data_IF_323714978069
#
_entry.id   IF_323714978069
#
_cell.length_a   1.000
_cell.length_b   1.000
_cell.length_c   1.000
_cell.angle_alpha   90.00
_cell.angle_beta   90.00
_cell.angle_gamma   90.00
#
_symmetry.space_group_name_H-M   'P 1'
#
loop_
_entity.id
_entity.type
_entity.pdbx_description
1 polymer ?
#
# COMPACT_ATOMS: atom_id res chain seq x y z
N UNK A 1 69.84 -22.71 23.99
CA UNK A 1 68.48 -22.99 22.95
C UNK A 1 67.78 -22.04 23.64
N UNK A 2 67.50 -20.98 22.53
CA UNK A 2 67.19 -19.16 22.22
C UNK A 2 65.63 -20.22 21.74
N UNK A 3 64.84 -19.22 22.60
CA UNK A 3 63.03 -19.74 22.25
C UNK A 3 63.02 -19.02 20.93
N UNK A 4 62.14 -19.21 19.65
CA UNK A 4 61.95 -18.53 18.41
C UNK A 4 61.17 -17.42 18.88
N UNK A 5 61.39 -15.95 18.56
CA UNK A 5 60.87 -14.69 18.59
C UNK A 5 59.50 -15.05 18.09
N UNK A 6 58.60 -15.47 18.63
CA UNK A 6 57.06 -15.14 17.79
C UNK A 6 56.97 -13.58 17.07
N UNK A 7 57.07 -13.33 15.86
CA UNK A 7 56.46 -11.93 15.74
C UNK A 7 55.22 -11.14 15.91
N UNK A 8 55.67 -11.18 16.67
CA UNK A 8 54.21 -10.33 17.61
C UNK A 8 53.18 -9.39 16.55
N UNK A 9 54.16 -8.62 15.83
CA UNK A 9 53.44 -8.05 14.75
C UNK A 9 52.51 -8.85 13.69
N UNK A 10 52.90 -9.78 13.21
CA UNK A 10 52.36 -10.98 12.52
C UNK A 10 51.12 -11.54 12.90
N UNK A 11 50.89 -12.04 14.59
CA UNK A 11 49.93 -12.42 15.20
C UNK A 11 49.25 -11.43 15.32
N UNK A 12 49.41 -9.89 15.79
CA UNK A 12 48.25 -8.70 16.05
C UNK A 12 47.49 -8.43 14.85
N UNK A 13 48.37 -8.50 13.28
CA UNK A 13 47.66 -8.16 12.09
C UNK A 13 46.60 -9.42 11.82
N UNK A 14 46.91 -11.34 12.38
CA UNK A 14 45.75 -11.96 11.37
C UNK A 14 44.73 -11.62 13.00
N UNK A 15 45.31 -11.30 13.87
CA UNK A 15 43.89 -11.30 14.72
C UNK A 15 43.30 -9.94 14.78
N UNK A 16 43.76 -8.91 13.75
CA UNK A 16 42.65 -8.04 13.44
C UNK A 16 41.66 -8.32 12.13
N UNK A 17 42.62 -9.27 11.30
CA UNK A 17 42.14 -9.69 10.07
C UNK A 17 41.07 -10.27 10.33
N UNK A 18 41.17 -11.47 11.66
CA UNK A 18 40.28 -11.88 11.96
C UNK A 18 38.62 -11.16 12.65
N UNK A 19 39.15 -10.88 13.70
CA UNK A 19 38.17 -10.02 14.70
C UNK A 19 37.53 -8.80 13.93
N UNK A 20 37.77 -8.18 12.57
CA UNK A 20 37.37 -7.24 12.14
C UNK A 20 36.42 -7.86 10.88
N UNK A 21 36.36 -8.94 10.27
CA UNK A 21 34.99 -9.58 9.87
C UNK A 21 34.17 -10.30 11.08
N UNK A 22 34.56 -11.09 11.79
CA UNK A 22 33.79 -11.33 12.86
C UNK A 22 32.95 -10.16 14.01
N UNK A 23 33.96 -9.13 14.42
CA UNK A 23 32.71 -8.09 15.59
C UNK A 23 31.50 -7.22 14.19
N UNK A 24 32.15 -7.32 12.38
CA UNK A 24 31.29 -6.77 11.51
C UNK A 24 30.07 -8.07 11.67
N UNK A 25 30.53 -9.33 11.02
CA UNK A 25 28.56 -10.09 11.36
C UNK A 25 27.82 -10.38 12.24
N UNK A 26 28.83 -10.15 13.85
CA UNK A 26 28.04 -9.98 14.86
C UNK A 26 27.43 -9.03 15.04
N UNK A 27 28.04 -7.68 14.79
CA UNK A 27 27.20 -6.03 14.52
C UNK A 27 26.06 -6.62 13.30
N UNK A 28 25.69 -6.88 12.53
CA UNK A 28 25.08 -6.89 11.23
C UNK A 28 24.00 -7.73 12.04
N UNK A 29 24.25 -9.11 12.26
CA UNK A 29 23.39 -10.29 12.77
C UNK A 29 22.60 -9.33 14.34
N UNK A 30 23.20 -9.21 15.02
CA UNK A 30 22.71 -8.45 16.28
C UNK A 30 21.84 -7.41 15.84
N UNK A 31 22.35 -6.26 15.50
CA UNK A 31 22.22 -5.17 15.14
C UNK A 31 21.59 -4.88 13.70
N UNK A 32 21.57 -5.54 12.81
CA UNK A 32 21.14 -5.06 11.35
C UNK A 32 20.16 -5.74 11.54
N UNK A 33 18.72 -3.93 11.40
CA UNK A 33 17.55 -4.21 11.60
C UNK A 33 17.38 -5.01 9.92
N UNK A 34 16.44 -6.10 9.96
CA UNK A 34 15.57 -6.73 8.82
C UNK A 34 14.82 -5.34 8.26
N UNK A 35 15.55 -4.63 7.64
CA UNK A 35 14.30 -3.44 6.79
C UNK A 35 13.71 -4.29 5.77
N UNK A 36 13.39 -5.62 5.62
CA UNK A 36 12.27 -6.22 4.96
C UNK A 36 11.30 -6.78 5.65
N UNK A 37 10.71 -6.03 7.07
CA UNK A 37 9.47 -6.78 7.71
C UNK A 37 8.43 -6.89 6.65
N UNK A 38 7.63 -7.71 6.57
CA UNK A 38 6.40 -7.78 5.56
C UNK A 38 5.39 -6.83 6.31
N UNK A 39 5.00 -5.89 5.20
CA UNK A 39 3.96 -5.03 5.68
C UNK A 39 3.01 -5.83 6.67
N UNK A 40 2.00 -5.13 7.24
CA UNK A 40 0.93 -5.28 8.03
C UNK A 40 -0.23 -5.68 7.18
N UNK A 41 -1.46 -6.71 7.81
CA UNK A 41 -2.69 -6.66 7.24
C UNK A 41 -3.54 -6.06 8.01
N UNK A 42 -4.41 -5.71 7.67
CA UNK A 42 -5.19 -4.65 8.19
C UNK A 42 -6.38 -5.54 8.10
N UNK A 43 -7.31 -5.22 9.04
CA UNK A 43 -8.87 -6.02 9.13
C UNK A 43 -8.81 -6.77 10.08
N UNK A 44 -10.24 -7.68 10.28
CA UNK A 44 -10.59 -8.71 10.99
C UNK A 44 -9.84 -10.01 10.26
N UNK A 45 -9.42 -10.44 11.68
CA UNK A 45 -8.04 -12.22 11.27
C UNK A 45 -9.23 -13.25 12.07
N UNK A 46 -9.62 -14.15 11.15
CA UNK A 46 -10.02 -15.42 11.64
C UNK A 46 -9.31 -16.29 11.37
N UNK A 47 -9.88 -17.26 12.71
CA UNK A 47 -8.64 -18.66 12.07
C UNK A 47 -9.27 -19.48 11.78
N UNK A 48 -8.81 -20.33 10.50
CA UNK A 48 -9.13 -21.57 9.35
C UNK A 48 -8.97 -22.43 9.97
N UNK A 49 -9.95 -23.33 9.42
CA UNK A 49 -9.89 -25.08 10.18
C UNK A 49 -8.51 -25.66 9.08
N UNK A 50 -7.82 -24.74 8.39
CA UNK A 50 -6.56 -25.37 7.65
C UNK A 50 -5.36 -25.11 8.80
N UNK A 51 -4.47 -26.18 8.60
CA UNK A 51 -3.38 -25.81 9.72
C UNK A 51 -1.97 -26.20 8.54
N UNK A 52 -0.84 -25.21 9.08
CA UNK A 52 0.46 -25.60 7.87
C UNK A 52 1.07 -25.96 9.19
N UNK A 53 2.71 -26.63 8.90
CA UNK A 53 3.54 -27.03 9.57
C UNK A 53 4.31 -26.42 9.42
N UNK A 54 5.13 -25.29 10.68
CA UNK A 54 6.12 -24.85 11.02
C UNK A 54 6.71 -25.66 12.13
N UNK A 55 8.24 -25.74 11.80
CA UNK A 55 9.11 -26.16 12.61
C UNK A 55 8.77 -27.60 13.16
N UNK A 56 7.89 -28.16 12.67
CA UNK A 56 7.32 -29.48 13.09
C UNK A 56 6.37 -29.69 14.41
N UNK A 57 5.66 -28.03 14.31
CA UNK A 57 4.62 -27.52 14.88
C UNK A 57 3.29 -27.29 13.81
N UNK A 58 2.04 -27.90 14.22
CA UNK A 58 1.24 -27.28 13.46
C UNK A 58 0.36 -26.25 13.65
N UNK A 59 0.37 -25.34 12.97
CA UNK A 59 -0.13 -23.61 13.55
C UNK A 59 -1.38 -23.78 13.08
N UNK A 60 -2.44 -23.33 13.01
CA UNK A 60 -3.70 -22.51 12.36
C UNK A 60 -3.25 -21.67 11.21
N UNK A 61 -4.35 -21.65 10.31
CA UNK A 61 -3.86 -20.64 9.25
C UNK A 61 -4.77 -19.76 9.16
N UNK A 62 -4.35 -18.36 9.18
CA UNK A 62 -5.67 -16.98 9.57
C UNK A 62 -6.31 -16.75 8.09
N UNK A 63 -7.08 -16.65 8.62
CA UNK A 63 -8.27 -15.99 6.76
C UNK A 63 -8.23 -14.37 7.21
N UNK A 64 -7.76 -13.45 6.20
CA UNK A 64 -7.29 -12.16 6.60
C UNK A 64 -9.14 -11.81 5.48
N UNK A 65 -9.02 -10.56 6.30
CA UNK A 65 -10.07 -9.64 5.60
C UNK A 65 -9.69 -9.35 4.47
N UNK A 66 -10.55 -9.54 3.36
CA UNK A 66 -10.39 -9.07 1.47
C UNK A 66 -11.40 -7.92 0.97
N UNK A 67 -11.63 -7.33 0.27
CA UNK A 67 -12.05 -6.53 -0.37
C UNK A 67 -12.92 -7.15 -1.44
N UNK A 68 -14.61 -7.18 -1.02
CA UNK A 68 -15.02 -8.05 -2.25
C UNK A 68 -14.46 -7.41 -3.54
N UNK A 69 -15.24 -8.13 -4.33
CA UNK A 69 -14.89 -7.63 -6.24
C UNK A 69 -16.45 -6.67 -6.13
N UNK A 70 -15.83 -5.47 -6.95
CA UNK A 70 -16.97 -5.17 -7.50
C UNK A 70 -16.87 -4.14 -8.87
N UNK A 71 -17.87 -3.39 -9.30
CA UNK A 71 -17.24 -3.11 -10.82
C UNK A 71 -18.03 -1.72 -10.72
N UNK A 72 -17.54 -0.48 -11.47
CA UNK A 72 -17.74 1.10 -11.05
C UNK A 72 -17.71 1.28 -12.38
N UNK A 73 -17.96 2.48 -12.51
CA UNK A 73 -18.39 3.63 -13.90
C UNK A 73 -16.99 4.23 -13.94
N UNK A 74 -16.17 4.47 -14.84
CA UNK A 74 -14.66 5.42 -14.86
C UNK A 74 -14.74 6.50 -15.69
N UNK A 75 -14.34 7.85 -15.44
CA UNK A 75 -14.49 8.94 -16.38
C UNK A 75 -14.64 8.99 -17.62
N UNK A 76 -14.35 7.56 -18.47
CA UNK A 76 -14.56 7.34 -19.30
C UNK A 76 -15.89 6.86 -19.94
N UNK A 77 -16.57 6.64 -18.78
CA UNK A 77 -17.54 6.02 -18.78
C UNK A 77 -17.38 4.42 -18.99
N UNK A 78 -16.31 3.90 -18.97
CA UNK A 78 -15.89 2.62 -19.03
C UNK A 78 -16.15 1.88 -17.71
N UNK A 79 -16.97 0.48 -17.83
CA UNK A 79 -16.82 -0.20 -17.01
C UNK A 79 -15.53 -1.04 -16.04
N UNK A 80 -15.21 -0.45 -14.88
CA UNK A 80 -14.20 -1.11 -14.52
C UNK A 80 -14.41 -2.21 -13.47
N UNK A 81 -13.31 -3.42 -13.07
CA UNK A 81 -13.56 -4.19 -12.60
C UNK A 81 -12.62 -4.30 -11.47
N UNK A 82 -12.56 -4.21 -9.90
CA UNK A 82 -11.56 -4.60 -9.05
C UNK A 82 -11.97 -5.88 -8.61
N UNK A 83 -11.12 -6.26 -8.59
CA UNK A 83 -9.17 -6.49 -9.09
C UNK A 83 -9.58 -6.51 -10.64
N UNK A 84 -8.70 -5.43 -11.42
CA UNK A 84 -8.94 -5.65 -12.48
C UNK A 84 -7.54 -6.82 -13.26
N UNK A 85 -7.02 -7.00 -12.66
CA UNK A 85 -5.52 -8.03 -12.95
C UNK A 85 -5.39 -8.66 -11.14
N UNK A 86 -5.38 -9.87 -10.97
CA UNK A 86 -4.86 -10.65 -10.22
C UNK A 86 -3.48 -9.99 -9.45
N UNK A 87 -2.42 -9.63 -10.38
CA UNK A 87 -1.21 -9.57 -9.93
C UNK A 87 -1.37 -7.78 -9.49
N UNK A 88 -2.15 -6.86 -9.33
CA UNK A 88 -1.78 -5.43 -9.37
C UNK A 88 -2.10 -5.66 -7.95
N UNK A 89 -0.87 -3.95 -7.52
CA UNK A 89 -0.94 -3.48 -5.75
C UNK A 89 -1.61 -2.20 -6.02
N UNK A 90 -2.87 -2.13 -6.08
CA UNK A 90 -3.73 -0.75 -5.70
C UNK A 90 -3.56 0.26 -4.75
N UNK A 91 -3.03 1.40 -5.05
CA UNK A 91 -3.53 2.44 -4.14
C UNK A 91 -5.27 3.34 -4.45
N UNK A 92 -6.03 2.81 -3.10
CA UNK A 92 -7.32 3.93 -3.27
C UNK A 92 -7.72 5.16 -2.41
N UNK A 93 -8.13 5.91 -2.86
CA UNK A 93 -8.76 6.82 -2.18
C UNK A 93 -10.38 7.08 -2.27
N UNK A 94 -11.36 7.78 -1.31
CA UNK A 94 -12.50 8.19 -1.22
C UNK A 94 -12.49 9.66 -1.36
N UNK A 95 -12.56 10.16 -2.19
CA UNK A 95 -12.85 11.80 -2.78
C UNK A 95 -14.64 12.51 -2.91
N UNK A 96 -14.66 13.64 -3.38
CA UNK A 96 -15.59 13.83 -4.03
C UNK A 96 -15.14 15.45 -4.48
N UNK A 97 -15.87 15.70 -5.95
CA UNK A 97 -15.26 17.01 -6.99
C UNK A 97 -15.30 18.61 -6.44
N UNK A 98 -16.48 18.32 -5.45
CA UNK A 98 -16.96 19.57 -4.97
C UNK A 98 -15.90 19.57 -3.05
N UNK A 99 -15.29 19.39 -2.98
CA UNK A 99 -14.73 19.03 -1.57
C UNK A 99 -13.76 20.52 -1.79
N UNK A 100 -13.97 21.33 -1.03
CA UNK A 100 -13.42 23.01 -0.69
C UNK A 100 -11.74 22.34 -0.59
N UNK A 101 -11.15 21.87 0.02
CA UNK A 101 -9.37 21.97 -0.07
C UNK A 101 -8.88 20.47 0.19
N UNK A 102 -9.97 19.44 1.02
CA UNK A 102 -8.97 18.44 0.91
C UNK A 102 -8.56 17.13 -0.04
N UNK A 103 -9.83 16.85 -0.62
CA UNK A 103 -9.65 16.32 -1.85
C UNK A 103 -8.65 16.34 -2.65
N UNK A 104 -8.74 18.10 -2.89
CA UNK A 104 -7.63 18.40 -4.29
C UNK A 104 -6.40 18.18 -3.43
N UNK A 105 -6.14 18.43 -2.76
CA UNK A 105 -4.06 18.20 -2.58
C UNK A 105 -4.15 16.74 -1.77
N UNK A 106 -4.82 15.95 -1.32
CA UNK A 106 -4.80 14.43 -1.48
C UNK A 106 -4.48 13.90 -2.93
N UNK A 107 -5.48 14.22 -3.82
CA UNK A 107 -5.12 13.75 -4.97
C UNK A 107 -3.88 14.27 -5.84
N UNK A 108 -3.56 15.75 -5.46
CA UNK A 108 -2.17 15.92 -5.97
C UNK A 108 -0.99 15.26 -5.13
N UNK A 109 -0.98 15.32 -4.07
CA UNK A 109 -0.19 14.20 -3.72
C UNK A 109 0.26 12.45 -4.19
N UNK A 110 -0.88 11.93 -4.10
CA UNK A 110 -1.55 10.70 -4.91
C UNK A 110 -0.84 10.82 -6.20
N UNK A 111 -1.29 12.02 -7.25
CA UNK A 111 -0.75 12.34 -8.57
C UNK A 111 1.00 12.27 -8.60
N UNK A 112 1.67 12.95 -7.20
CA UNK A 112 3.28 12.31 -7.46
C UNK A 112 3.76 10.83 -7.36
N UNK A 113 3.20 10.39 -6.61
CA UNK A 113 3.13 8.66 -6.36
C UNK A 113 2.72 8.07 -7.30
N UNK A 114 1.81 8.77 -8.31
CA UNK A 114 1.36 7.68 -9.29
C UNK A 114 2.30 8.23 -10.57
N UNK A 115 2.66 9.28 -10.41
CA UNK A 115 4.12 9.57 -11.30
C UNK A 115 5.05 8.93 -11.20
N UNK A 116 5.64 8.15 -9.96
CA UNK A 116 6.64 7.50 -9.94
C UNK A 116 6.51 6.31 -10.34
N UNK A 117 5.41 5.82 -10.55
CA UNK A 117 4.89 4.50 -10.72
C UNK A 117 4.54 4.79 -12.39
N UNK A 118 4.28 5.50 -12.93
CA UNK A 118 4.11 5.50 -14.19
C UNK A 118 4.43 4.23 -15.16
N UNK A 119 5.95 3.73 -15.60
CA UNK A 119 5.65 3.00 -15.88
C UNK A 119 5.86 1.14 -15.43
N UNK A 120 5.51 1.44 -13.75
CA UNK A 120 4.90 -0.30 -13.12
C UNK A 120 3.89 -1.17 -13.40
N UNK A 121 4.08 -2.00 -13.98
CA UNK A 121 3.20 -2.68 -14.53
C UNK A 121 2.30 -3.17 -12.96
N UNK A 122 2.78 -3.33 -12.35
CA UNK A 122 2.35 -4.45 -10.93
C UNK A 122 0.91 -2.85 -10.25
N UNK A 123 1.74 -1.59 -10.43
CA UNK A 123 0.73 -0.41 -10.02
C UNK A 123 -0.43 -0.12 -10.61
N UNK A 124 -1.72 0.27 -9.67
CA UNK A 124 -3.07 0.83 -10.20
C UNK A 124 -3.26 2.00 -8.89
N UNK A 125 -3.71 3.00 -9.66
CA UNK A 125 -5.05 3.66 -8.29
C UNK A 125 -6.22 3.76 -8.96
N UNK A 126 -7.08 4.34 -8.01
CA UNK A 126 -7.55 4.50 -7.93
C UNK A 126 -8.67 5.07 -6.97
N UNK A 127 -9.16 6.30 -7.23
CA UNK A 127 -9.96 7.25 -6.53
C UNK A 127 -11.68 7.14 -6.58
N UNK A 128 -12.38 6.77 -5.52
CA UNK A 128 -13.81 6.31 -6.12
C UNK A 128 -14.76 7.52 -4.95
N UNK A 129 -15.26 8.20 -6.15
CA UNK A 129 -16.41 9.42 -5.81
C UNK A 129 -17.30 8.75 -4.55
N UNK A 130 -17.50 10.02 -3.15
CA UNK A 130 -18.66 9.29 -2.46
C UNK A 130 -19.68 10.18 -2.92
N UNK A 131 -20.53 11.16 -3.56
CA UNK A 131 -20.87 12.13 -4.42
C UNK A 131 -21.66 11.56 -5.44
N UNK A 132 -22.00 10.42 -6.01
CA UNK A 132 -21.88 9.50 -7.26
C UNK A 132 -23.63 10.66 -7.68
N UNK A 133 -24.37 11.32 -7.15
CA UNK A 133 -25.37 12.06 -7.76
C UNK A 133 -24.70 13.35 -8.41
N UNK A 134 -23.82 13.96 -8.17
CA UNK A 134 -23.49 15.03 -8.55
C UNK A 134 -22.08 14.33 -9.78
N UNK A 135 -20.97 13.58 -9.26
CA UNK A 135 -20.15 13.24 -9.54
C UNK A 135 -20.30 11.99 -11.04
N UNK A 136 -20.83 12.15 -12.14
CA UNK A 136 -21.38 11.93 -12.84
C UNK A 136 -20.00 11.31 -14.11
N UNK A 137 -19.59 10.21 -14.69
CA UNK A 137 -18.51 10.73 -15.58
C UNK A 137 -17.54 11.47 -16.44
N UNK A 138 -18.45 12.08 -17.01
CA UNK A 138 -18.28 13.89 -17.54
C UNK A 138 -17.66 14.52 -16.54
N UNK A 139 -18.52 14.64 -15.57
CA UNK A 139 -17.91 15.31 -14.15
C UNK A 139 -16.59 15.08 -13.33
N UNK A 140 -16.12 13.59 -13.42
CA UNK A 140 -14.78 12.71 -13.45
C UNK A 140 -13.87 12.98 -14.58
N UNK A 141 -14.11 13.18 -16.02
CA UNK A 141 -13.32 13.49 -16.92
C UNK A 141 -12.57 14.84 -16.63
N UNK A 142 -13.13 15.68 -16.97
CA UNK A 142 -13.08 17.32 -16.14
C UNK A 142 -11.92 17.48 -14.91
N UNK A 143 -12.81 17.17 -13.87
CA UNK A 143 -12.15 17.42 -12.84
C UNK A 143 -11.07 16.37 -12.60
N UNK A 144 -10.48 14.97 -13.27
CA UNK A 144 -9.03 14.47 -12.81
C UNK A 144 -8.46 14.59 -14.29
N UNK A 145 -8.37 15.89 -15.10
CA UNK A 145 -7.29 16.23 -15.89
C UNK A 145 -6.08 16.70 -15.76
N UNK A 146 -6.07 17.23 -14.56
CA UNK A 146 -5.05 17.72 -13.97
C UNK A 146 -3.76 16.73 -13.25
N UNK A 147 -4.66 15.60 -12.94
CA UNK A 147 -4.09 14.36 -11.77
C UNK A 147 -3.41 13.00 -13.05
N UNK A 148 -4.37 13.08 -14.50
CA UNK A 148 -3.86 11.73 -15.23
C UNK A 148 -3.57 12.04 -16.24
N UNK A 149 -3.25 13.39 -16.76
CA UNK A 149 -2.72 13.66 -18.22
C UNK A 149 -1.16 12.75 -18.49
N UNK A 150 -0.29 12.22 -17.05
CA UNK A 150 0.79 11.37 -17.14
C UNK A 150 1.11 10.35 -16.83
N UNK A 151 -0.13 9.91 -16.38
CA UNK A 151 -0.25 8.28 -16.00
C UNK A 151 -1.91 7.84 -16.26
N UNK A 152 -2.11 7.10 -17.13
CA UNK A 152 -2.99 6.51 -17.66
C UNK A 152 -3.70 4.52 -17.13
N UNK A 153 -3.06 4.64 -15.68
CA UNK A 153 -3.16 3.05 -14.35
C UNK A 153 -4.19 4.20 -13.60
N UNK A 154 -4.97 5.24 -13.36
CA UNK A 154 -5.26 6.19 -12.09
C UNK A 154 -7.24 6.31 -13.14
N UNK A 155 -7.88 5.50 -12.32
CA UNK A 155 -9.38 5.39 -12.80
C UNK A 155 -9.99 6.73 -11.68
N UNK A 156 -10.32 7.67 -12.01
CA UNK A 156 -11.83 8.10 -11.23
C UNK A 156 -12.81 7.37 -11.62
N UNK A 157 -13.86 6.96 -10.39
CA UNK A 157 -14.56 6.13 -10.06
C UNK A 157 -16.11 6.80 -9.66
N UNK A 158 -17.27 6.02 -10.41
CA UNK A 158 -18.37 6.59 -9.51
C UNK A 158 -19.79 5.11 -10.05
N UNK A 159 -20.71 5.71 -9.45
CA UNK A 159 -21.58 4.66 -9.87
C UNK A 159 -22.64 4.34 -8.83
N UNK A 160 -23.05 3.48 -8.48
CA UNK A 160 -24.15 3.31 -7.41
C UNK A 160 -23.38 3.61 -6.08
N UNK A 161 -24.52 4.43 -5.62
CA UNK A 161 -24.02 4.77 -4.10
C UNK A 161 -24.11 4.26 -3.29
N UNK A 162 -25.25 2.83 -2.92
CA UNK A 162 -25.16 1.84 -1.65
C UNK A 162 -23.95 1.17 -1.88
N UNK A 163 -23.65 0.60 -2.90
CA UNK A 163 -22.95 0.21 -3.30
C UNK A 163 -21.32 0.88 -2.73
N UNK A 164 -20.85 2.20 -3.10
CA UNK A 164 -19.67 2.85 -3.18
C UNK A 164 -19.63 3.25 -1.03
N UNK A 165 -20.78 3.61 -0.59
CA UNK A 165 -20.81 3.60 1.10
C UNK A 165 -20.77 2.48 1.51
N UNK A 166 -21.05 1.14 1.20
CA UNK A 166 -21.23 -0.24 1.52
C UNK A 166 -19.49 -0.63 1.57
N UNK A 167 -19.15 -0.14 0.42
CA UNK A 167 -17.69 -0.56 0.19
C UNK A 167 -16.53 0.20 0.73
N UNK A 168 -17.00 1.68 1.10
CA UNK A 168 -16.48 2.53 1.94
C UNK A 168 -16.10 1.88 2.99
N UNK A 169 -17.16 1.61 4.08
CA UNK A 169 -17.51 1.21 5.07
C UNK A 169 -16.86 -0.36 5.70
N UNK A 170 -17.43 -1.44 4.90
CA UNK A 170 -17.57 -2.51 5.18
C UNK A 170 -15.52 -3.44 4.26
N UNK A 171 -15.94 -2.83 3.55
CA UNK A 171 -14.59 -3.52 2.78
C UNK A 171 -13.58 -2.82 3.15
N UNK A 172 -13.36 -1.26 2.51
CA UNK A 172 -12.26 -0.54 3.22
C UNK A 172 -12.19 0.11 4.69
N UNK A 173 -13.24 -0.12 5.57
CA UNK A 173 -13.28 0.18 6.91
C UNK A 173 -12.33 1.36 7.28
N UNK A 174 -13.11 2.27 5.95
CA UNK A 174 -12.58 3.53 6.22
C UNK A 174 -13.93 4.02 7.49
N UNK A 175 -13.53 5.00 8.40
CA UNK A 175 -14.73 5.90 9.08
C UNK A 175 -15.11 7.05 8.59
N UNK A 176 -16.13 6.62 8.27
CA UNK A 176 -17.16 7.90 7.20
C UNK A 176 -17.08 8.94 8.47
N UNK A 177 -16.57 10.00 8.34
CA UNK A 177 -16.59 11.40 8.87
C UNK A 177 -17.30 12.06 8.27
N UNK A 178 -18.99 11.77 8.49
CA UNK A 178 -20.10 12.77 7.71
C UNK A 178 -20.14 14.52 7.89
N UNK A 179 -19.33 15.02 7.10
CA UNK A 179 -19.34 15.95 6.82
C UNK A 179 -20.50 16.86 6.43
N UNK A 180 -21.39 17.45 7.30
CA UNK A 180 -22.42 18.33 7.20
C UNK A 180 -22.27 19.36 6.35
N UNK A 181 -21.73 19.43 4.86
CA UNK A 181 -21.86 20.17 4.25
C UNK A 181 -23.16 20.47 3.60
N UNK A 182 -24.14 21.69 4.18
CA UNK A 182 -25.38 22.05 3.59
C UNK A 182 -26.55 21.01 3.25
N UNK A 183 -26.79 20.12 4.52
CA UNK A 183 -27.40 18.90 4.38
C UNK A 183 -27.31 17.38 3.79
N UNK A 184 -25.59 17.37 3.45
CA UNK A 184 -25.83 16.17 2.56
C UNK A 184 -24.88 15.73 3.63
N UNK A 185 -24.66 14.22 4.39
CA UNK A 185 -23.74 13.59 5.18
C UNK A 185 -23.22 12.67 3.95
N UNK A 186 -22.04 13.32 3.34
CA UNK A 186 -20.72 12.98 2.53
C UNK A 186 -19.92 12.26 3.75
N UNK A 187 -19.35 10.94 3.38
CA UNK A 187 -18.20 10.39 3.44
C UNK A 187 -16.78 11.01 3.21
N UNK A 188 -16.38 11.26 4.26
CA UNK A 188 -14.98 12.30 3.84
C UNK A 188 -13.79 11.18 4.59
N UNK A 189 -13.33 10.88 3.97
CA UNK A 189 -11.73 9.61 4.83
C UNK A 189 -10.49 10.74 3.80
N UNK A 190 -9.55 11.30 4.33
CA UNK A 190 -8.36 11.98 3.67
C UNK A 190 -7.23 10.80 3.45
N UNK A 191 -7.46 9.06 3.41
CA UNK A 191 -6.97 8.17 3.69
C UNK A 191 -6.27 7.60 2.43
N UNK A 192 -4.91 7.48 1.96
CA UNK A 192 -4.75 6.69 1.19
C UNK A 192 -4.93 5.29 1.14
N UNK A 193 -4.95 4.38 0.88
CA UNK A 193 -5.52 2.73 1.31
C UNK A 193 -4.08 1.89 -0.15
N UNK A 194 -3.17 1.32 0.75
CA UNK A 194 -2.30 0.41 0.00
C UNK A 194 -3.43 -0.95 -0.06
N UNK A 195 -3.23 -1.92 -1.26
CA UNK A 195 -4.23 -3.10 -1.15
C UNK A 195 -2.94 -4.09 -2.11
N UNK A 196 -2.78 -5.06 -1.55
CA UNK A 196 -1.92 -6.32 -2.23
C UNK A 196 -2.82 -6.68 -3.32
N UNK A 197 -2.25 -7.66 -4.40
CA UNK A 197 -2.94 -8.17 -5.25
C UNK A 197 -3.92 -9.78 -4.95
N UNK A 198 -3.69 -10.15 -3.45
CA UNK A 198 -4.50 -10.65 -2.85
C UNK A 198 -6.10 -9.62 -2.68
N UNK A 199 -6.31 -8.67 -2.62
CA UNK A 199 -6.79 -7.66 -2.02
C UNK A 199 -7.34 -7.27 -0.66
N UNK A 200 -6.44 -7.73 0.15
CA UNK A 200 -5.93 -7.65 1.51
C UNK A 200 -5.74 -5.96 1.50
N UNK A 201 -5.63 -5.48 2.82
CA UNK A 201 -4.92 -3.99 2.97
C UNK A 201 -3.81 -3.77 3.86
N UNK A 202 -2.76 -3.00 3.14
CA UNK A 202 -1.44 -3.50 3.93
C UNK A 202 -1.38 -1.93 4.34
N UNK A 203 -2.03 -0.77 4.30
CA UNK A 203 -1.42 0.13 4.93
C UNK A 203 -3.02 1.36 4.86
N UNK A 204 -2.82 2.45 5.61
CA UNK A 204 -3.29 3.22 5.65
C UNK A 204 -2.43 5.12 6.03
N UNK A 205 -2.86 5.76 5.05
CA UNK A 205 -1.84 6.97 4.96
C UNK A 205 -2.74 8.03 4.93
N UNK A 206 -2.80 8.98 6.18
CA UNK A 206 -3.78 10.09 6.72
C UNK A 206 -2.92 11.40 4.90
N UNK A 207 -3.17 11.51 4.06
CA UNK A 207 -3.06 12.57 3.38
C UNK A 207 -2.88 13.89 3.89
N UNK A 208 -4.18 13.95 5.45
CA UNK A 208 -4.25 15.56 5.99
C UNK A 208 -3.37 15.55 7.12
N UNK A 209 -1.99 14.78 7.38
CA UNK A 209 -1.30 15.01 8.11
C UNK A 209 -0.06 14.96 7.30
N UNK A 210 0.30 15.55 6.03
CA UNK A 210 1.17 16.35 5.97
C UNK A 210 2.13 15.10 4.97
N UNK A 211 3.67 15.78 4.51
CA UNK A 211 3.77 14.85 3.29
C UNK A 211 4.83 13.54 3.94
N UNK A 212 4.80 13.38 5.17
CA UNK A 212 5.28 12.43 5.53
C UNK A 212 4.41 10.96 5.32
N UNK A 213 3.18 11.39 5.73
CA UNK A 213 2.57 10.42 5.08
C UNK A 213 2.83 9.85 3.91
N UNK A 214 2.85 10.31 3.10
CA UNK A 214 2.58 10.47 1.72
C UNK A 214 4.01 9.61 1.35
N UNK A 215 5.26 10.25 1.72
CA UNK A 215 6.63 10.09 1.56
C UNK A 215 6.43 7.84 2.20
N UNK A 216 5.98 7.77 2.74
CA UNK A 216 5.69 6.67 4.06
C UNK A 216 4.82 5.75 2.85
N UNK A 217 4.08 5.98 2.46
CA UNK A 217 2.96 5.03 1.60
C UNK A 217 4.14 4.62 0.45
N UNK A 218 4.91 5.92 -0.22
CA UNK A 218 5.70 5.24 -1.65
C UNK A 218 7.11 4.65 -0.99
N UNK A 219 7.45 4.51 0.08
CA UNK A 219 8.22 3.48 1.02
C UNK A 219 7.85 2.08 0.75
N UNK A 220 6.52 1.89 1.58
CA UNK A 220 6.25 0.84 1.78
C UNK A 220 5.28 0.21 0.13
N UNK A 221 4.76 0.97 -0.33
CA UNK A 221 4.76 0.72 -2.13
C UNK A 221 6.19 -0.40 -2.86
N UNK A 222 7.07 0.34 -2.63
CA UNK A 222 8.33 -0.37 -2.50
C UNK A 222 8.85 -1.42 -2.10
N UNK A 223 8.37 -1.77 -0.96
CA UNK A 223 8.37 -3.16 0.18
C UNK A 223 7.59 -3.50 -0.52
N UNK A 224 6.22 -3.38 -1.14
CA UNK A 224 5.36 -4.77 -1.20
C UNK A 224 5.82 -4.70 -2.48
N UNK A 225 5.94 -4.19 -3.47
CA UNK A 225 6.50 -4.71 -5.03
C UNK A 225 7.51 -5.56 -4.57
N UNK A 226 8.79 -5.68 -3.90
CA UNK A 226 9.79 -6.32 -3.58
C UNK A 226 9.20 -7.55 -2.83
N UNK A 227 8.14 -7.57 -1.92
CA UNK A 227 7.38 -9.01 -1.08
C UNK A 227 6.87 -9.61 -2.24
N UNK A 228 5.98 -8.94 -3.02
CA UNK A 228 5.55 -9.66 -4.41
C UNK A 228 6.55 -10.44 -5.38
N UNK A 229 7.36 -9.26 -5.87
CA UNK A 229 8.18 -10.20 -7.12
C UNK A 229 8.68 -11.39 -6.52
N UNK A 230 9.09 -11.28 -4.76
CA UNK A 230 9.89 -12.77 -3.94
C UNK A 230 8.61 -13.53 -3.56
N UNK A 231 7.86 -13.25 -4.05
CA UNK A 231 6.67 -14.68 -3.99
C UNK A 231 6.52 -15.11 -5.23
N UNK A 232 6.60 -14.35 -6.60
CA UNK A 232 6.46 -14.81 -7.95
C UNK A 232 7.48 -16.14 -7.91
N UNK A 233 8.84 -15.64 -7.19
CA UNK A 233 9.77 -16.59 -7.67
C UNK A 233 10.02 -17.86 -7.05
N UNK A 234 9.26 -17.91 -5.87
CA UNK A 234 9.05 -19.25 -5.09
C UNK A 234 7.83 -20.16 -5.51
N UNK A 235 7.41 -19.46 -6.07
CA UNK A 235 6.05 -20.54 -7.09
C UNK A 235 6.73 -21.35 -8.40
#
# INVERSE_FOLDING_TARGET
MSLPSFPVKKILILLILLAVPGTLYYLLKEKGQNRYRPLNIYGEKKVASTFHTKRGKQIPDTIYHVIRDFSLLNQNSDAIKFPADSNQITVVNFFYTRCPLLCRDMNKDLARVAKMYNNNRLMRFISISVDPDYDSPEVLAEYSKPYISENKKWDFLTGDKDLIYSLAKKDFMVDAIADTIGKINIIHSPMLILIDPQKRIRGYYDSSLGHEQVTLLSDEIKLLITEELRSIKVR
#
